data_IF_647033167568
#
_entry.id   IF_647033167568
#
_cell.length_a   1.000
_cell.length_b   1.000
_cell.length_c   1.000
_cell.angle_alpha   90.00
_cell.angle_beta   90.00
_cell.angle_gamma   90.00
#
_symmetry.space_group_name_H-M   'P 1'
#
loop_
_entity.id
_entity.type
_entity.pdbx_description
1 polymer ?
#
# COMPACT_ATOMS: atom_id res chain seq x y z
N UNK A 1 -10.81 1.66 15.13
CA UNK A 1 -10.37 1.63 14.51
C UNK A 1 -9.16 1.88 14.22
N UNK A 2 -8.44 3.28 15.14
CA UNK A 2 -7.07 3.65 14.75
C UNK A 2 -5.63 2.96 15.27
N UNK A 3 -6.50 2.39 16.47
CA UNK A 3 -5.23 1.17 17.04
C UNK A 3 -4.67 -0.26 16.00
N UNK A 4 -5.97 -0.32 15.09
CA UNK A 4 -5.59 -1.31 13.97
C UNK A 4 -4.99 -0.82 13.08
N UNK A 5 -4.73 0.47 12.68
CA UNK A 5 -3.95 1.08 11.33
C UNK A 5 -2.46 1.78 12.08
N UNK A 6 -2.17 1.42 13.40
CA UNK A 6 -0.87 1.68 14.29
C UNK A 6 -0.51 0.22 14.57
N UNK A 7 -0.75 -1.03 14.30
CA UNK A 7 0.05 -1.97 14.51
C UNK A 7 0.80 -2.25 13.53
N UNK A 8 2.17 -3.17 13.76
CA UNK A 8 3.19 -3.26 13.27
C UNK A 8 3.25 -3.82 11.87
N UNK A 9 2.95 -3.64 10.84
CA UNK A 9 3.29 -4.57 9.36
C UNK A 9 3.45 -6.02 9.81
N UNK A 10 4.54 -6.31 10.75
CA UNK A 10 4.99 -7.54 11.20
C UNK A 10 3.43 -8.40 11.90
N UNK A 11 2.57 -7.93 12.21
CA UNK A 11 1.18 -8.65 12.34
C UNK A 11 0.20 -8.66 12.17
N UNK A 12 0.41 -7.76 10.52
CA UNK A 12 -0.63 -7.44 9.55
C UNK A 12 -0.17 -8.07 8.26
N UNK A 13 0.81 -8.59 7.81
CA UNK A 13 0.77 -9.39 6.73
C UNK A 13 2.03 -8.66 5.75
N UNK A 14 2.19 -7.49 6.35
CA UNK A 14 3.74 -6.77 6.02
C UNK A 14 2.46 -5.76 5.23
N UNK A 15 1.18 -5.72 5.50
CA UNK A 15 0.42 -4.37 5.25
C UNK A 15 0.17 -3.34 6.25
N UNK A 16 0.84 -2.10 5.63
CA UNK A 16 0.92 -1.24 6.54
C UNK A 16 -0.34 -0.17 6.80
N UNK A 17 -0.82 0.13 7.80
CA UNK A 17 -2.03 1.07 8.16
C UNK A 17 -1.94 2.11 7.65
N UNK A 18 -0.82 2.83 7.33
CA UNK A 18 -0.90 3.92 6.86
C UNK A 18 0.73 3.86 5.88
N UNK A 19 0.36 4.30 4.90
CA UNK A 19 1.20 4.67 3.99
C UNK A 19 1.93 5.85 3.12
N UNK A 20 2.37 6.93 3.50
CA UNK A 20 2.59 8.12 2.10
C UNK A 20 3.19 7.72 0.98
N UNK A 21 2.42 8.40 0.71
CA UNK A 21 2.86 8.15 -1.42
C UNK A 21 3.09 9.98 -1.60
N UNK A 22 4.23 9.68 -2.63
CA UNK A 22 4.21 10.79 -3.11
C UNK A 22 4.65 10.99 -4.52
N UNK A 23 3.96 11.88 -5.38
CA UNK A 23 4.75 11.82 -6.69
C UNK A 23 5.68 12.07 -7.26
N UNK A 24 6.76 10.93 -7.68
CA UNK A 24 7.95 10.56 -7.91
C UNK A 24 9.10 9.44 -7.28
N UNK A 25 7.65 9.26 -5.73
CA UNK A 25 8.64 7.94 -5.39
C UNK A 25 9.01 6.86 -5.70
N UNK A 26 9.98 6.36 -5.73
CA UNK A 26 10.52 5.04 -5.90
C UNK A 26 9.40 3.73 -5.12
N UNK A 27 9.13 2.99 -5.77
CA UNK A 27 7.82 1.95 -5.11
C UNK A 27 8.58 0.47 -5.66
N UNK A 28 8.46 -0.46 -5.01
CA UNK A 28 8.32 -1.51 -4.97
C UNK A 28 6.80 -2.72 -5.54
N UNK A 29 6.50 -3.35 -6.23
CA UNK A 29 5.56 -3.79 -5.98
C UNK A 29 5.26 -4.98 -4.85
N UNK A 30 4.30 -5.12 -3.92
CA UNK A 30 4.44 -6.34 -3.55
C UNK A 30 3.88 -7.72 -3.61
N UNK A 31 3.41 -7.85 -4.90
CA UNK A 31 2.51 -8.81 -5.49
C UNK A 31 2.12 -9.10 -7.21
N UNK A 32 2.06 -10.15 -7.21
CA UNK A 32 1.83 -10.52 -8.66
C UNK A 32 0.34 -9.97 -9.15
N UNK A 33 0.71 -9.42 -9.67
CA UNK A 33 -0.96 -8.31 -10.65
C UNK A 33 -1.28 -8.73 -11.94
N UNK A 34 -0.22 -9.02 -12.84
CA UNK A 34 -0.21 -9.79 -14.20
C UNK A 34 1.18 -10.14 -14.62
N UNK A 35 1.43 -11.62 -14.51
CA UNK A 35 2.87 -11.60 -14.65
C UNK A 35 3.26 -11.87 -15.88
N UNK A 36 2.55 -12.18 -17.25
CA UNK A 36 2.86 -11.89 -18.30
C UNK A 36 2.73 -10.55 -18.87
N UNK A 37 2.62 -9.48 -18.31
CA UNK A 37 3.16 -8.54 -18.68
C UNK A 37 3.99 -7.43 -17.58
N UNK A 38 4.53 -8.58 -16.92
CA UNK A 38 5.84 -8.13 -16.09
C UNK A 38 5.32 -7.59 -14.98
N UNK A 39 4.16 -7.51 -14.24
CA UNK A 39 4.07 -6.88 -13.09
C UNK A 39 3.58 -7.86 -12.17
N UNK A 40 4.93 -8.27 -11.77
CA UNK A 40 5.62 -8.96 -10.22
C UNK A 40 6.14 -8.41 -9.04
N UNK A 41 5.74 -9.44 -8.27
CA UNK A 41 6.46 -9.17 -6.92
C UNK A 41 8.09 -8.42 -6.98
N UNK A 42 8.25 -7.32 -6.38
CA UNK A 42 9.82 -7.44 -6.19
C UNK A 42 10.05 -5.86 -7.76
N UNK A 43 8.81 -5.82 -8.61
CA UNK A 43 9.40 -5.10 -9.72
C UNK A 43 9.40 -3.35 -9.30
N UNK A 44 10.36 -2.60 -9.55
CA UNK A 44 10.68 -1.94 -9.32
C UNK A 44 10.11 -0.55 -10.04
N UNK A 45 9.17 0.31 -9.92
CA UNK A 45 8.94 1.49 -10.65
C UNK A 45 8.88 2.69 -9.74
N UNK A 46 7.83 4.08 -10.52
CA UNK A 46 8.31 5.80 -9.75
C UNK A 46 6.21 5.52 -9.73
N UNK A 47 6.06 5.67 -8.58
CA UNK A 47 4.44 6.31 -7.67
C UNK A 47 4.67 7.82 -8.77
N UNK A 48 3.49 7.75 -9.31
CA UNK A 48 3.15 9.23 -10.11
C UNK A 48 1.91 9.60 -9.82
N UNK A 49 0.92 9.14 -9.32
CA UNK A 49 -0.72 9.72 -8.65
C UNK A 49 -1.51 8.93 -7.99
N UNK A 50 -2.77 9.06 -7.74
CA UNK A 50 -3.65 8.39 -7.35
C UNK A 50 -4.64 8.82 -8.04
N UNK A 51 -5.55 8.07 -8.82
CA UNK A 51 -6.34 8.01 -9.11
C UNK A 51 -8.25 7.77 -8.43
N UNK A 52 -8.70 8.98 -7.73
CA UNK A 52 -10.20 8.69 -7.50
C UNK A 52 -11.17 8.50 -8.20
N UNK A 53 -12.16 7.99 -7.10
CA UNK A 53 -13.59 8.51 -7.91
C UNK A 53 -14.13 9.89 -7.67
N UNK A 54 -14.75 9.99 -8.76
CA UNK A 54 -15.14 11.25 -8.82
C UNK A 54 -16.60 12.06 -7.78
N UNK A 55 -16.74 10.86 -7.00
CA UNK A 55 -17.76 11.66 -6.08
C UNK A 55 -17.18 11.39 -4.59
N UNK A 56 -15.87 11.02 -4.34
CA UNK A 56 -14.67 11.26 -3.30
C UNK A 56 -14.58 12.00 -2.62
N UNK A 57 -15.01 13.04 -2.98
CA UNK A 57 -14.76 14.18 -1.81
C UNK A 57 -15.46 14.65 -0.46
N UNK A 58 -14.51 14.44 0.27
CA UNK A 58 -15.62 15.06 1.90
C UNK A 58 -14.42 16.17 2.25
N UNK A 59 -15.40 17.16 2.80
CA UNK A 59 -15.01 18.44 3.89
C UNK A 59 -15.07 17.99 4.85
N UNK A 60 -15.60 16.71 5.30
CA UNK A 60 -15.32 16.56 7.03
C UNK A 60 -13.85 16.44 7.61
N UNK A 61 -13.60 17.12 8.08
CA UNK A 61 -12.08 17.34 8.54
C UNK A 61 -11.79 16.14 9.80
N UNK A 62 -10.83 15.25 9.46
CA UNK A 62 -10.59 13.97 10.18
C UNK A 62 -9.79 14.50 11.42
N UNK A 63 -8.80 15.92 11.10
CA UNK A 63 -7.38 16.29 11.81
C UNK A 63 -7.77 17.98 11.74
N UNK A 64 -7.45 18.96 13.07
CA UNK A 64 -7.05 20.25 12.91
C UNK A 64 -5.80 20.51 12.38
N UNK A 65 -5.35 19.05 11.97
CA UNK A 65 -3.58 19.81 11.62
C UNK A 65 -3.75 20.51 10.31
N UNK A 66 -5.04 20.30 9.33
CA UNK A 66 -4.78 21.07 7.62
C UNK A 66 -5.77 22.58 7.83
N UNK A 67 -5.63 22.93 6.76
CA UNK A 67 -6.31 24.50 6.79
C UNK A 67 -8.08 24.01 6.39
N UNK A 68 -8.80 25.10 6.95
CA UNK A 68 -9.93 24.38 7.01
C UNK A 68 -10.58 24.52 5.71
N UNK A 69 -9.51 24.98 4.37
CA UNK A 69 -10.39 24.64 2.69
C UNK A 69 -9.68 23.43 2.38
N UNK A 70 -8.98 22.41 3.60
CA UNK A 70 -8.29 20.77 3.01
C UNK A 70 -9.65 20.09 2.05
N UNK A 71 -9.58 19.73 0.88
CA UNK A 71 -10.46 18.91 0.65
C UNK A 71 -9.97 17.54 0.46
N UNK A 72 -10.82 16.85 1.46
CA UNK A 72 -9.94 15.34 1.25
C UNK A 72 -10.92 14.21 0.55
N UNK A 73 -10.05 13.96 -0.58
CA UNK A 73 -10.63 12.74 -1.64
C UNK A 73 -9.59 11.55 -1.39
N UNK A 74 -11.38 10.87 -0.90
CA UNK A 74 -11.15 9.37 -0.35
C UNK A 74 -11.46 8.25 -1.52
N UNK A 75 -11.11 7.11 -1.33
CA UNK A 75 -11.29 5.78 -2.36
C UNK A 75 -10.58 5.69 -3.29
N UNK A 76 -9.37 5.53 -3.38
CA UNK A 76 -8.70 5.84 -4.74
C UNK A 76 -9.31 4.22 -5.63
N UNK A 77 -8.90 4.48 -6.73
CA UNK A 77 -9.43 3.18 -7.73
C UNK A 77 -7.88 3.04 -8.22
N UNK A 78 -7.29 3.10 -8.61
CA UNK A 78 -5.58 2.93 -8.68
C UNK A 78 -4.85 3.77 -8.75
N UNK A 79 -3.68 3.81 -8.69
CA UNK A 79 -2.30 4.11 -8.61
C UNK A 79 -1.46 4.37 -10.26
N UNK A 80 -1.48 5.36 -10.78
CA UNK A 80 -0.62 5.38 -12.12
C UNK A 80 0.77 5.74 -11.52
N UNK A 81 1.91 4.52 -11.84
CA UNK A 81 2.82 3.87 -11.61
C UNK A 81 3.82 4.17 -12.63
N UNK A 82 5.05 4.54 -13.04
CA UNK A 82 5.74 4.15 -14.40
C UNK A 82 6.83 2.87 -13.77
N UNK A 83 6.25 1.61 -14.90
CA UNK A 83 6.97 0.79 -14.77
C UNK A 83 7.94 0.66 -16.15
N UNK A 84 9.30 0.58 -15.78
CA UNK A 84 10.08 0.73 -16.90
C UNK A 84 10.21 -0.76 -17.70
N UNK A 85 10.41 -1.55 -17.17
CA UNK A 85 10.47 -3.11 -17.70
C UNK A 85 9.01 -4.07 -17.55
N UNK A 86 7.68 -3.31 -17.96
CA UNK A 86 6.77 -3.41 -17.91
C UNK A 86 6.82 -4.15 -19.65
N UNK A 87 5.73 -5.37 -19.53
CA UNK A 87 5.68 -5.58 -20.82
C UNK A 87 4.39 -5.46 -21.93
N UNK A 88 4.24 -4.29 -21.59
CA UNK A 88 3.08 -3.76 -21.97
C UNK A 88 3.72 -3.30 -23.30
N UNK A 89 3.10 -4.08 -24.29
CA UNK A 89 3.45 -3.27 -25.88
C UNK A 89 2.57 -2.12 -25.86
N UNK A 90 1.57 -2.30 -26.20
CA UNK A 90 0.16 -1.36 -26.53
C UNK A 90 0.48 0.06 -25.94
N UNK A 91 0.68 1.49 -26.39
CA UNK A 91 0.44 1.92 -25.99
C UNK A 91 -1.21 2.41 -25.26
N UNK A 92 -1.70 2.63 -23.90
CA UNK A 92 -3.07 2.84 -23.62
C UNK A 92 -3.30 4.06 -24.53
N UNK A 93 -4.19 4.45 -25.30
CA UNK A 93 -4.07 5.48 -26.19
C UNK A 93 -4.12 6.81 -25.38
N UNK A 94 -4.68 7.00 -24.02
CA UNK A 94 -4.51 8.00 -23.14
C UNK A 94 -3.38 8.05 -21.90
N UNK A 95 -2.85 7.40 -22.07
CA UNK A 95 -1.88 7.19 -21.23
C UNK A 95 -0.01 7.51 -21.57
N UNK A 96 0.65 8.12 -21.19
CA UNK A 96 2.09 8.04 -21.59
C UNK A 96 2.84 7.11 -21.69
N UNK A 97 3.80 6.65 -22.44
CA UNK A 97 4.46 5.30 -22.66
C UNK A 97 5.01 4.44 -21.31
N UNK A 98 4.70 3.61 -20.74
CA UNK A 98 5.38 2.95 -19.64
C UNK A 98 4.17 3.45 -18.49
N UNK A 99 3.80 4.51 -18.53
CA UNK A 99 2.88 4.29 -17.32
C UNK A 99 1.60 3.79 -17.29
N UNK A 100 1.40 2.74 -16.24
CA UNK A 100 0.19 1.77 -15.85
C UNK A 100 -0.49 2.07 -15.01
N UNK A 101 -2.03 1.76 -14.85
CA UNK A 101 -2.66 1.70 -14.04
C UNK A 101 -2.95 0.47 -13.24
N UNK A 102 -2.66 1.01 -11.84
CA UNK A 102 -2.19 0.05 -10.72
C UNK A 102 -3.32 -0.04 -10.20
N UNK A 103 -4.08 -1.31 -9.54
CA UNK A 103 -5.44 -1.41 -9.17
C UNK A 103 -4.96 -1.65 -7.59
N UNK A 104 -5.75 -1.02 -6.49
CA UNK A 104 -5.76 -1.51 -5.20
C UNK A 104 -6.21 -3.16 -5.09
N UNK A 105 -5.12 -3.71 -4.01
CA UNK A 105 -5.40 -4.95 -4.06
C UNK A 105 -6.33 -5.34 -2.58
N UNK A 106 -7.02 -6.35 -2.14
CA UNK A 106 -7.16 -6.89 -1.29
C UNK A 106 -6.76 -7.94 -0.30
N UNK A 107 -6.49 -7.99 0.77
CA UNK A 107 -5.44 -9.21 1.58
C UNK A 107 -6.62 -9.19 2.95
N UNK A 108 -6.46 -10.26 3.11
CA UNK A 108 -7.40 -10.47 4.63
C UNK A 108 -6.10 -11.04 5.68
N UNK A 109 -6.13 -10.43 6.77
CA UNK A 109 -5.55 -10.76 7.61
C UNK A 109 -5.77 -11.18 9.02
N UNK A 110 -5.51 -11.90 9.73
CA UNK A 110 -5.91 -12.23 11.22
C UNK A 110 -4.93 -11.83 12.22
N UNK A 111 -5.84 -11.07 13.46
CA UNK A 111 -5.66 -10.41 15.06
C UNK A 111 -5.82 -10.97 15.74
N UNK A 112 -4.85 -10.79 17.01
CA UNK A 112 -5.81 -11.16 18.04
C UNK A 112 -6.24 -10.02 18.15
N UNK A 113 -7.46 -9.63 19.21
CA UNK A 113 -8.47 -9.14 19.75
C UNK A 113 -7.71 -8.27 20.85
N UNK A 114 -6.42 -8.66 21.43
CA UNK A 114 -5.89 -8.19 22.89
C UNK A 114 -4.77 -7.24 21.97
N UNK A 115 -4.32 -7.54 21.29
CA UNK A 115 -3.54 -6.46 20.09
C UNK A 115 -3.76 -4.86 20.04
N UNK A 116 -5.16 -5.13 19.69
CA UNK A 116 -6.02 -4.18 19.65
C UNK A 116 -6.65 -3.42 20.67
N UNK A 117 -6.85 -3.65 21.88
CA UNK A 117 -7.99 -3.66 22.87
C UNK A 117 -6.85 -2.22 24.16
N UNK A 118 -7.54 -1.39 24.56
CA UNK A 118 -6.66 -1.02 25.46
C UNK A 118 -6.04 -1.89 26.70
N UNK A 119 -5.38 -1.20 27.02
CA UNK A 119 -4.48 -1.86 28.27
C UNK A 119 -5.45 -1.15 29.32
N UNK A 120 -6.04 -2.87 30.01
CA UNK A 120 -6.92 -2.19 31.56
C UNK A 120 -8.11 -3.16 31.30
N UNK A 121 -8.97 -3.71 29.94
CA UNK A 121 -10.30 -4.46 30.06
C UNK A 121 -9.00 -5.78 29.40
N UNK A 122 -8.84 -6.79 30.24
CA UNK A 122 -8.48 -8.32 29.95
C UNK A 122 -9.37 -8.61 29.48
N UNK A 123 -9.65 -9.65 28.69
CA UNK A 123 -10.55 -10.43 28.58
C UNK A 123 -10.73 -11.33 29.86
N UNK A 124 -12.09 -11.85 29.83
CA UNK A 124 -12.22 -12.38 31.08
C UNK A 124 -12.32 -13.84 31.02
N UNK A 125 -12.56 -14.22 29.38
CA UNK A 125 -11.65 -15.61 29.06
C UNK A 125 -10.44 -15.48 28.19
N UNK A 126 -9.06 -16.67 29.13
CA UNK A 126 -8.12 -16.82 28.81
C UNK A 126 -8.30 -17.39 27.07
N UNK A 127 -9.21 -17.32 26.07
CA UNK A 127 -9.45 -17.87 25.04
C UNK A 127 -8.89 -16.64 24.12
N UNK A 128 -7.97 -17.13 22.98
CA UNK A 128 -7.35 -16.48 22.03
C UNK A 128 -9.08 -16.14 21.21
N UNK A 129 -9.30 -14.61 20.90
CA UNK A 129 -9.94 -14.54 20.15
C UNK A 129 -9.40 -13.88 18.90
N UNK A 130 -9.66 -14.37 18.09
CA UNK A 130 -8.96 -13.74 16.42
C UNK A 130 -9.85 -12.94 15.48
N UNK A 131 -9.50 -11.89 15.25
CA UNK A 131 -10.76 -11.39 14.12
C UNK A 131 -10.26 -11.58 12.95
N UNK A 132 -10.78 -12.17 11.77
CA UNK A 132 -10.49 -12.01 10.38
C UNK A 132 -10.07 -10.10 9.92
N UNK A 133 -9.45 -9.39 9.35
CA UNK A 133 -9.50 -8.49 9.05
C UNK A 133 -9.42 -8.16 7.38
N UNK A 134 -9.76 -8.01 6.58
CA UNK A 134 -10.05 -7.52 5.20
C UNK A 134 -9.56 -5.87 4.89
N UNK A 135 -8.08 -5.86 4.41
CA UNK A 135 -7.76 -4.58 3.73
C UNK A 135 -7.82 -4.41 2.50
N UNK A 136 -7.94 -3.14 1.63
CA UNK A 136 -7.67 -3.32 0.15
C UNK A 136 -6.55 -1.61 0.67
N UNK A 137 -5.46 -1.78 0.18
CA UNK A 137 -4.27 -0.97 0.07
C UNK A 137 -3.35 -1.21 -1.91
N UNK A 138 -2.88 -0.39 -1.83
CA UNK A 138 -2.26 -0.45 -2.94
C UNK A 138 -0.92 -1.66 -2.91
N UNK A 139 -0.19 -2.38 -3.35
CA UNK A 139 0.42 -3.52 -3.13
C UNK A 139 1.91 -2.70 -3.41
N UNK A 140 1.80 -1.85 -2.77
CA UNK A 140 3.21 -0.47 -3.25
C UNK A 140 3.90 -0.48 -1.47
N UNK A 141 5.34 -0.83 -1.71
CA UNK A 141 6.06 -0.31 -0.79
C UNK A 141 7.12 0.49 -0.95
N UNK A 142 7.53 1.72 -0.30
CA UNK A 142 8.90 2.89 -0.61
C UNK A 142 10.11 1.72 -1.27
N UNK A 143 10.74 2.20 -2.11
CA UNK A 143 12.15 1.23 -2.43
C UNK A 143 13.43 2.29 -2.22
N UNK A 144 13.86 3.26 -1.19
CA UNK A 144 14.86 3.87 -1.02
C UNK A 144 15.53 3.14 0.12
N UNK A 145 15.31 2.13 1.05
CA UNK A 145 15.61 1.43 1.43
C UNK A 145 14.64 -0.15 1.25
N UNK A 146 15.71 -1.61 1.38
CA UNK A 146 14.88 -2.84 1.47
C UNK A 146 15.88 -3.57 2.12
N UNK A 147 14.88 -4.20 3.90
CA UNK A 147 16.04 -5.44 4.30
C UNK A 147 16.49 -6.30 3.24
N UNK A 148 17.57 -7.31 3.71
CA UNK A 148 18.09 -8.10 3.42
C UNK A 148 16.97 -9.32 3.09
N UNK A 149 16.47 -9.56 3.78
CA UNK A 149 15.79 -10.55 3.19
C UNK A 149 14.67 -10.47 2.66
N UNK A 150 14.26 -9.04 2.67
CA UNK A 150 13.30 -8.61 1.49
C UNK A 150 13.92 -8.83 -0.18
N UNK A 151 15.27 -8.28 -0.31
CA UNK A 151 16.20 -7.89 -1.37
C UNK A 151 16.63 -9.64 -1.61
N UNK A 152 16.37 -11.06 -0.90
CA UNK A 152 16.68 -12.09 -1.46
C UNK A 152 16.05 -12.64 -2.91
N UNK A 153 16.44 -12.97 -3.70
CA UNK A 153 15.85 -13.31 -5.05
C UNK A 153 15.96 -12.06 -5.92
N UNK A 154 16.17 -10.65 -5.72
CA UNK A 154 16.30 -9.57 -6.59
C UNK A 154 17.45 -9.37 -7.10
N UNK A 155 17.17 -9.03 -8.50
CA UNK A 155 18.07 -8.86 -9.31
C UNK A 155 18.30 -7.01 -9.32
N UNK A 156 19.36 -6.65 -8.05
CA UNK A 156 19.72 -5.44 -7.64
C UNK A 156 21.50 -4.75 -8.62
N UNK A 157 21.20 -3.70 -9.47
CA UNK A 157 22.12 -3.09 -10.09
C UNK A 157 23.22 -2.15 -9.48
N UNK A 158 22.44 -1.35 -8.42
CA UNK A 158 23.35 -0.67 -7.66
C UNK A 158 22.95 -0.81 -6.59
N UNK A 159 23.23 -1.01 -5.21
CA UNK A 159 23.12 -0.86 -3.71
C UNK A 159 24.08 -0.35 -3.01
N UNK A 160 23.85 0.56 -2.16
CA UNK A 160 24.50 0.70 -0.73
C UNK A 160 23.62 0.44 0.38
N UNK A 161 24.74 -0.45 1.08
CA UNK A 161 24.59 -1.38 2.29
C UNK A 161 25.29 -0.65 3.30
N UNK A 162 24.11 -0.23 4.23
CA UNK A 162 24.46 0.29 5.78
C UNK A 162 24.43 -1.09 6.83
#
# INVERSE_FOLDING_TARGET
MKKLLELSDSKTEHLPGLLPFVPGMSVILTQNIAIELGFINGINGIFRQLVYQSDSISTDVLSQAFPSNTQYVHRPLNALSEIARSKVECNLEELQPKLVPIPLMEQTFRVDITDILPKGKKSISNEKAILSIKRRALPFVPAYCITTHKSQGQTLHKVVID
#
